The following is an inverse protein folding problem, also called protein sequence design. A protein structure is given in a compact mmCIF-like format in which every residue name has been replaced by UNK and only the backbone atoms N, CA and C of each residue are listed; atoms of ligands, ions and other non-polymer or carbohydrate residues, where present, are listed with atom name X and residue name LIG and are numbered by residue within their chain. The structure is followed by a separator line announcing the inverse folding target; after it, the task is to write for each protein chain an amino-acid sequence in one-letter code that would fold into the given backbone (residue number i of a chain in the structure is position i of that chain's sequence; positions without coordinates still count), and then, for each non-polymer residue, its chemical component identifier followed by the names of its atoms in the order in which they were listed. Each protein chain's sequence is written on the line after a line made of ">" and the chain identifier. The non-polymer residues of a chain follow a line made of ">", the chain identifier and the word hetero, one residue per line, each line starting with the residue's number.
data_IF_059537686561
#
_entry.id   IF_059537686561
#
_cell.length_a   1.000
_cell.length_b   1.000
_cell.length_c   1.000
_cell.angle_alpha   90.00
_cell.angle_beta   90.00
_cell.angle_gamma   90.00
#
_symmetry.space_group_name_H-M   'P 1'
#
loop_
_entity.id
_entity.type
_entity.pdbx_description
1 polymer ?
#
# COMPACT_ATOMS: atom_id res chain seq x y z
N UNK A 1 -69.64 -6.14 -24.04
CA UNK A 1 -68.79 -4.32 -24.25
C UNK A 1 -67.82 -3.99 -23.06
N UNK A 2 -66.73 -4.17 -23.78
CA UNK A 2 -65.71 -3.51 -22.50
C UNK A 2 -65.48 -4.11 -21.27
N UNK A 3 -64.29 -3.78 -20.63
CA UNK A 3 -63.20 -4.51 -19.64
C UNK A 3 -62.27 -3.70 -19.27
N UNK A 4 -61.95 -3.63 -17.76
CA UNK A 4 -60.49 -3.18 -17.18
C UNK A 4 -61.04 -1.76 -16.27
N UNK A 5 -60.44 -1.54 -15.48
CA UNK A 5 -59.30 -2.24 -14.53
C UNK A 5 -58.32 -1.31 -14.59
N UNK A 6 -58.22 -0.56 -13.33
CA UNK A 6 -57.26 0.44 -13.03
C UNK A 6 -56.18 -0.12 -12.09
N UNK A 7 -55.36 -0.56 -12.97
CA UNK A 7 -53.88 -0.90 -12.39
C UNK A 7 -52.71 0.04 -12.74
N UNK A 8 -52.05 -0.05 -11.71
CA UNK A 8 -51.06 1.01 -11.00
C UNK A 8 -49.88 1.31 -12.10
N UNK A 9 -49.38 2.19 -12.26
CA UNK A 9 -47.77 2.65 -12.37
C UNK A 9 -47.11 3.52 -11.54
N UNK A 10 -46.60 3.37 -10.52
CA UNK A 10 -45.88 3.90 -9.67
C UNK A 10 -44.57 3.58 -10.74
N UNK A 11 -44.39 4.26 -11.41
CA UNK A 11 -42.59 3.70 -12.41
C UNK A 11 -41.64 4.40 -11.65
N UNK A 12 -41.27 3.80 -10.50
CA UNK A 12 -40.33 4.40 -9.75
C UNK A 12 -38.67 4.23 -10.64
N UNK A 13 -38.13 5.40 -11.55
CA UNK A 13 -37.01 5.17 -12.26
C UNK A 13 -35.82 5.19 -10.88
N UNK A 14 -35.31 3.57 -11.26
CA UNK A 14 -33.78 3.19 -10.38
C UNK A 14 -32.94 3.69 -11.31
N UNK A 15 -32.26 5.18 -11.05
CA UNK A 15 -30.93 5.03 -12.07
C UNK A 15 -30.12 4.67 -10.78
N UNK A 16 -29.02 3.63 -11.72
CA UNK A 16 -28.07 3.06 -11.06
C UNK A 16 -26.92 4.04 -11.00
N UNK A 17 -26.51 4.53 -9.78
CA UNK A 17 -25.36 5.20 -10.07
C UNK A 17 -24.02 4.14 -10.34
N UNK A 18 -23.07 4.12 -11.57
CA UNK A 18 -21.88 3.27 -11.45
C UNK A 18 -20.82 4.11 -10.68
N UNK A 19 -20.67 2.81 -9.64
CA UNK A 19 -19.62 3.99 -9.29
C UNK A 19 -18.35 3.17 -10.34
N UNK A 20 -17.15 3.75 -11.21
CA UNK A 20 -16.86 3.84 -11.42
C UNK A 20 -15.46 2.48 -10.89
N UNK A 21 -15.60 1.36 -11.13
CA UNK A 21 -14.53 0.57 -11.29
C UNK A 21 -13.70 0.63 -12.26
N UNK A 22 -11.86 0.70 -11.55
CA UNK A 22 -11.43 0.57 -12.83
C UNK A 22 -11.49 -0.79 -13.59
N UNK A 23 -11.10 -0.18 -14.98
CA UNK A 23 -11.73 -1.25 -16.48
C UNK A 23 -10.74 -2.36 -16.00
N UNK A 24 -11.53 -3.55 -16.55
CA UNK A 24 -11.02 -4.95 -16.09
C UNK A 24 -9.58 -5.42 -16.50
N UNK A 25 -9.50 -4.24 -17.30
CA UNK A 25 -8.15 -4.94 -18.40
C UNK A 25 -6.91 -4.72 -17.22
N UNK A 26 -7.32 -2.80 -16.61
CA UNK A 26 -6.23 -2.49 -16.06
C UNK A 26 -6.62 -3.12 -14.21
N UNK A 27 -7.67 -3.92 -13.66
CA UNK A 27 -7.71 -4.50 -12.87
C UNK A 27 -6.55 -6.15 -12.70
N UNK A 28 -6.64 -6.56 -14.39
CA UNK A 28 -5.36 -7.50 -14.32
C UNK A 28 -4.72 -7.57 -14.89
N UNK A 29 -4.15 -6.14 -14.92
CA UNK A 29 -2.84 -6.07 -15.31
C UNK A 29 -1.85 -5.48 -13.82
N UNK A 30 -3.11 -4.77 -12.95
CA UNK A 30 -2.25 -4.60 -11.45
C UNK A 30 -2.42 -5.83 -10.95
N UNK A 31 -3.34 -6.34 -11.07
CA UNK A 31 -3.04 -8.17 -10.40
C UNK A 31 -1.68 -8.68 -10.58
N UNK A 32 -1.61 -9.27 -11.95
CA UNK A 32 -0.14 -9.92 -12.72
C UNK A 32 1.13 -9.29 -12.00
N UNK A 33 1.31 -7.69 -11.91
CA UNK A 33 1.90 -6.99 -11.33
C UNK A 33 2.35 -7.16 -10.32
N UNK A 34 1.31 -7.14 -9.30
CA UNK A 34 1.21 -7.79 -7.86
C UNK A 34 2.46 -9.19 -7.27
N UNK A 35 1.88 -9.99 -8.47
CA UNK A 35 1.82 -11.31 -8.54
C UNK A 35 3.55 -11.05 -8.53
N UNK A 36 3.95 -11.01 -9.77
CA UNK A 36 5.58 -10.62 -10.15
C UNK A 36 6.11 -10.17 -9.30
N UNK A 37 5.48 -9.08 -8.69
CA UNK A 37 6.52 -8.28 -7.47
C UNK A 37 6.24 -8.35 -6.28
N UNK A 38 5.57 -10.01 -5.90
CA UNK A 38 4.86 -10.19 -4.60
C UNK A 38 5.85 -9.69 -3.45
N UNK A 39 7.29 -10.00 -4.32
CA UNK A 39 8.46 -10.23 -3.21
C UNK A 39 9.42 -8.83 -3.09
N UNK A 40 8.86 -7.99 -3.75
CA UNK A 40 9.28 -6.77 -3.64
C UNK A 40 8.68 -5.84 -2.93
N UNK A 41 7.46 -6.24 -2.68
CA UNK A 41 5.88 -5.85 -2.05
C UNK A 41 5.94 -6.44 -0.17
N UNK A 42 5.94 -7.44 -0.27
CA UNK A 42 6.72 -8.04 1.27
C UNK A 42 7.51 -7.57 1.87
N UNK A 43 9.01 -7.87 1.00
CA UNK A 43 10.26 -6.89 1.32
C UNK A 43 9.71 -5.67 1.90
N UNK A 44 9.33 -4.36 1.19
CA UNK A 44 8.41 -3.34 1.94
C UNK A 44 7.69 -3.18 2.85
N UNK A 45 7.01 -3.98 2.96
CA UNK A 45 5.99 -4.51 3.72
C UNK A 45 6.67 -4.95 5.40
N UNK A 46 7.21 -6.54 5.29
CA UNK A 46 8.32 -6.52 6.36
C UNK A 46 9.29 -5.47 6.93
N UNK A 47 9.72 -4.62 6.30
CA UNK A 47 10.79 -3.39 6.39
C UNK A 47 9.98 -2.62 7.09
N UNK A 48 8.97 -2.00 6.72
CA UNK A 48 8.13 -1.33 7.62
C UNK A 48 7.64 -1.65 9.04
N UNK A 49 7.09 -3.32 8.53
CA UNK A 49 6.64 -3.80 9.91
C UNK A 49 7.68 -3.98 10.80
N UNK A 50 8.64 -4.17 10.45
CA UNK A 50 9.61 -4.28 11.85
C UNK A 50 10.22 -2.56 12.41
N UNK A 51 9.98 -1.48 11.98
CA UNK A 51 9.77 -0.22 12.25
C UNK A 51 8.80 -0.08 13.16
N UNK A 52 7.61 -0.45 12.90
CA UNK A 52 6.30 -0.14 14.02
C UNK A 52 6.38 -1.37 15.06
N UNK A 53 6.90 -3.01 14.95
CA UNK A 53 7.64 -3.67 16.01
C UNK A 53 8.23 -3.07 17.15
N UNK A 54 9.11 -2.46 16.46
CA UNK A 54 9.95 -1.56 17.22
C UNK A 54 9.49 -0.45 18.31
N UNK A 55 8.90 0.40 17.59
CA UNK A 55 7.78 1.30 18.14
C UNK A 55 6.45 0.80 19.01
N UNK A 56 6.53 -0.17 19.02
CA UNK A 56 5.48 -0.99 19.58
C UNK A 56 5.84 -1.53 21.01
N UNK A 57 7.44 -1.87 21.16
CA UNK A 57 8.31 -2.59 22.13
C UNK A 57 8.16 -3.58 23.19
N UNK A 58 7.70 -3.75 24.09
CA UNK A 58 7.70 -4.78 24.89
C UNK A 58 8.23 -6.23 24.24
N UNK A 59 7.87 -7.07 24.44
CA UNK A 59 8.37 -8.58 24.99
C UNK A 59 9.03 -8.85 23.21
N UNK A 60 8.34 -8.53 22.14
CA UNK A 60 8.51 -8.71 20.96
C UNK A 60 9.20 -7.51 20.23
N UNK A 61 9.80 -7.21 21.16
CA UNK A 61 10.86 -5.15 20.48
C UNK A 61 12.31 -6.48 19.94
N UNK A 62 12.94 -5.99 18.73
CA UNK A 62 13.89 -6.36 18.62
C UNK A 62 15.03 -6.52 19.68
N UNK A 63 15.69 -7.99 19.55
CA UNK A 63 16.97 -7.07 20.41
C UNK A 63 18.08 -6.43 19.62
N UNK A 64 19.18 -6.66 20.31
CA UNK A 64 20.47 -5.32 19.74
C UNK A 64 21.05 -5.94 19.17
N UNK A 65 21.27 -7.19 18.69
CA UNK A 65 21.69 -8.01 18.09
C UNK A 65 20.88 -8.73 16.58
N UNK A 66 19.85 -8.74 16.92
CA UNK A 66 18.85 -8.82 15.77
C UNK A 66 18.61 -7.42 15.29
N UNK A 67 18.41 -6.15 15.81
CA UNK A 67 19.10 -4.84 15.13
C UNK A 67 19.65 -4.99 14.10
N UNK A 68 21.15 -5.54 15.05
CA UNK A 68 22.00 -5.19 14.17
C UNK A 68 22.45 -5.93 13.24
N UNK A 69 21.94 -7.50 12.88
CA UNK A 69 22.09 -8.37 12.00
C UNK A 69 20.97 -7.42 10.65
N UNK A 70 19.93 -7.25 11.18
CA UNK A 70 18.51 -6.47 10.37
C UNK A 70 19.49 -5.59 9.71
N UNK A 71 19.98 -4.00 10.20
CA UNK A 71 21.02 -3.26 9.42
C UNK A 71 22.01 -3.79 8.22
N UNK A 72 22.74 -4.61 9.01
CA UNK A 72 23.81 -5.07 8.08
C UNK A 72 23.31 -5.63 6.66
N UNK A 73 22.05 -6.03 6.92
CA UNK A 73 21.33 -6.81 5.33
C UNK A 73 20.56 -5.96 4.74
N UNK A 74 19.81 -4.53 5.39
CA UNK A 74 19.07 -3.31 4.90
C UNK A 74 19.61 -2.14 4.16
N UNK A 75 20.93 -1.63 4.98
CA UNK A 75 21.66 -0.55 4.63
C UNK A 75 22.36 -1.05 3.40
N UNK A 76 23.11 -2.12 2.52
CA UNK A 76 23.49 -2.09 1.29
C UNK A 76 22.35 -1.85 0.63
N UNK A 77 21.07 -2.63 0.77
CA UNK A 77 19.99 -2.21 0.14
C UNK A 77 19.42 -0.96 -0.02
N UNK A 78 19.43 0.16 0.47
CA UNK A 78 18.98 1.56 0.45
C UNK A 78 19.80 2.11 -0.75
N UNK A 79 21.23 1.55 -0.49
CA UNK A 79 21.96 2.06 -1.78
C UNK A 79 22.10 1.75 -3.07
N UNK A 80 21.15 0.51 -3.18
CA UNK A 80 20.75 -0.24 -3.99
C UNK A 80 19.97 0.83 -5.61
N UNK A 81 20.00 0.93 -6.41
CA UNK A 81 18.86 1.93 -7.30
C UNK A 81 18.00 0.63 -7.75
N UNK A 82 18.58 -0.63 -8.06
CA UNK A 82 17.27 -1.99 -8.72
C UNK A 82 17.78 -3.33 -7.30
N UNK A 83 16.66 -4.12 -7.52
CA UNK A 83 16.37 -5.00 -6.91
C UNK A 83 15.59 -5.86 -7.75
N UNK A 84 16.32 -7.36 -8.35
CA UNK A 84 15.60 -7.97 -8.51
C UNK A 84 14.59 -8.98 -7.79
N UNK A 85 13.37 -9.78 -8.48
CA UNK A 85 12.84 -10.58 -7.63
C UNK A 85 13.35 -11.56 -6.93
N UNK A 86 14.34 -12.75 -7.07
CA UNK A 86 15.13 -13.12 -6.77
C UNK A 86 15.99 -12.79 -4.91
N UNK A 87 16.76 -11.54 -6.04
CA UNK A 87 17.57 -11.15 -4.46
C UNK A 87 16.30 -10.59 -3.37
N UNK A 88 15.51 -10.12 -3.66
CA UNK A 88 14.04 -9.45 -2.61
C UNK A 88 13.81 -10.91 -1.90
N UNK A 89 13.54 -11.99 -2.74
CA UNK A 89 12.86 -13.20 -1.97
C UNK A 89 14.34 -13.77 -1.08
N UNK A 90 15.49 -13.68 -1.24
CA UNK A 90 17.06 -14.19 -0.49
C UNK A 90 16.93 -13.30 0.48
N UNK A 91 16.53 -11.53 0.79
CA UNK A 91 16.67 -10.87 1.80
C UNK A 91 15.56 -11.29 2.32
N UNK A 92 14.68 -11.32 2.11
CA UNK A 92 13.05 -11.69 2.82
C UNK A 92 13.83 -13.08 3.40
N UNK A 93 14.32 -14.23 3.40
CA UNK A 93 14.56 -15.15 4.17
C UNK A 93 15.81 -14.99 4.74
N UNK A 94 16.49 -14.15 4.68
CA UNK A 94 17.81 -12.99 5.30
C UNK A 94 17.11 -12.91 6.35
N UNK A 95 15.69 -11.89 6.32
CA UNK A 95 15.48 -11.31 7.27
C UNK A 95 14.73 -12.37 8.68
N UNK A 96 13.79 -13.23 8.07
CA UNK A 96 13.29 -14.30 8.30
C UNK A 96 13.52 -14.65 9.58
N UNK A 97 15.43 -15.09 8.95
CA UNK A 97 15.95 -16.04 10.26
C UNK A 97 16.40 -15.14 11.04
N UNK A 98 16.59 -14.17 11.19
CA UNK A 98 16.83 -12.99 12.30
C UNK A 98 16.32 -13.02 12.86
N UNK A 99 14.89 -13.17 12.60
CA UNK A 99 13.42 -12.93 13.88
C UNK A 99 13.02 -14.17 14.31
N UNK A 100 12.81 -14.34 15.90
CA UNK A 100 12.07 -14.98 16.27
C UNK A 100 10.39 -15.59 15.80
N UNK A 101 10.18 -16.54 16.21
CA UNK A 101 8.89 -17.12 15.42
C UNK A 101 7.32 -16.30 16.51
N UNK A 102 7.66 -15.53 17.49
CA UNK A 102 6.52 -14.58 18.09
C UNK A 102 6.52 -13.30 17.40
N UNK A 103 7.88 -12.90 16.73
CA UNK A 103 8.33 -11.56 16.18
C UNK A 103 7.69 -11.46 14.61
N UNK A 104 7.57 -12.77 14.35
CA UNK A 104 6.72 -13.51 13.05
C UNK A 104 5.65 -13.31 13.25
N UNK A 105 5.22 -13.90 14.15
CA UNK A 105 3.56 -13.34 14.27
C UNK A 105 3.08 -12.36 14.41
N UNK A 106 3.94 -11.24 15.05
CA UNK A 106 3.58 -10.29 15.55
C UNK A 106 3.55 -9.24 14.01
N UNK A 107 4.71 -9.59 13.29
CA UNK A 107 4.49 -8.48 11.86
C UNK A 107 3.55 -8.99 11.42
N UNK A 108 2.66 -10.20 11.61
CA UNK A 108 1.19 -10.50 10.84
C UNK A 108 -0.17 -9.43 11.33
N UNK A 109 0.42 -9.24 12.44
CA UNK A 109 -0.55 -8.31 13.13
C UNK A 109 -0.43 -6.92 13.07
N UNK A 110 0.76 -6.36 12.30
CA UNK A 110 0.64 -5.25 12.05
C UNK A 110 -0.39 -4.76 10.71
N UNK A 111 -0.88 -3.78 11.22
CA UNK A 111 -1.39 -3.03 10.00
C UNK A 111 -0.93 -1.75 9.66
N UNK A 112 -0.29 -1.77 8.37
CA UNK A 112 0.32 -0.71 7.97
C UNK A 112 -1.10 0.41 7.59
N UNK A 113 -0.44 1.60 7.71
CA UNK A 113 -1.34 2.70 7.12
C UNK A 113 -1.32 2.76 5.74
N UNK A 114 -3.02 2.71 5.04
CA UNK A 114 -2.78 2.33 3.82
C UNK A 114 -2.81 3.73 3.47
N UNK A 115 -1.34 3.76 2.65
CA UNK A 115 -1.38 4.52 1.50
C UNK A 115 -1.94 4.94 0.57
N UNK A 116 -2.67 5.82 -0.49
CA UNK A 116 -3.22 6.15 -1.63
C UNK A 116 -4.30 6.38 -1.69
N UNK A 117 -5.50 7.28 -0.84
CA UNK A 117 -6.63 7.40 -1.01
C UNK A 117 -6.52 8.91 -1.37
N UNK A 118 -6.37 9.94 -2.31
CA UNK A 118 -6.65 11.69 -2.57
C UNK A 118 -8.37 11.39 -1.86
N UNK A 119 -8.76 11.81 -0.86
CA UNK A 119 -10.40 12.15 -0.87
C UNK A 119 -10.64 11.13 0.44
N UNK A 120 -9.98 10.25 1.59
CA UNK A 120 -10.81 9.88 2.36
C UNK A 120 -10.68 10.29 3.45
N UNK A 121 -12.23 10.81 3.90
CA UNK A 121 -12.25 11.30 5.56
C UNK A 121 -12.10 10.24 6.79
N UNK A 122 -12.33 11.12 7.99
CA UNK A 122 -11.68 10.53 9.11
C UNK A 122 -12.70 8.61 9.22
N UNK A 123 -12.55 7.84 10.03
CA UNK A 123 -12.60 6.94 10.79
C UNK A 123 -13.92 6.07 10.57
N UNK A 124 -13.48 4.78 10.84
CA UNK A 124 -14.63 3.60 11.24
C UNK A 124 -13.87 2.79 11.99
N UNK A 125 -14.47 1.99 13.27
CA UNK A 125 -14.14 1.33 14.42
C UNK A 125 -14.45 -0.26 13.97
N UNK A 126 -13.75 -1.25 13.76
CA UNK A 126 -14.12 -2.85 13.73
C UNK A 126 -15.01 -3.04 12.22
N UNK A 127 -14.39 -4.58 11.91
CA UNK A 127 -14.84 -5.06 10.25
C UNK A 127 -14.04 -6.42 10.34
N UNK A 128 -13.69 -7.01 11.40
CA UNK A 128 -13.69 -8.63 10.62
C UNK A 128 -14.10 -9.05 9.10
N UNK A 129 -13.60 -9.64 8.25
CA UNK A 129 -14.18 -10.35 7.02
C UNK A 129 -13.06 -10.18 5.53
N UNK A 130 -13.03 -11.25 5.08
CA UNK A 130 -12.21 -11.26 3.48
C UNK A 130 -13.00 -10.71 2.66
N UNK A 131 -12.21 -11.38 1.37
CA UNK A 131 -11.78 -10.41 0.42
C UNK A 131 -12.87 -9.96 -0.56
N UNK A 132 -13.49 -8.92 -0.40
CA UNK A 132 -14.50 -8.07 -0.60
C UNK A 132 -15.20 -7.01 -0.27
N UNK A 133 -14.27 -5.43 0.36
CA UNK A 133 -14.77 -4.43 0.77
C UNK A 133 -15.65 -3.45 -0.53
N UNK A 134 -16.69 -3.47 -0.93
CA UNK A 134 -16.97 -2.20 -0.99
C UNK A 134 -17.06 -0.97 -0.43
N UNK A 135 -16.83 0.47 -0.93
CA UNK A 135 -17.01 1.48 0.31
C UNK A 135 -18.17 2.13 0.00
N UNK A 136 -19.15 1.98 0.84
CA UNK A 136 -19.97 2.86 1.30
C UNK A 136 -20.18 4.46 1.21
N UNK A 137 -21.42 5.02 0.93
CA UNK A 137 -22.20 6.07 1.18
C UNK A 137 -21.19 7.02 2.42
N UNK A 138 -21.40 8.33 2.14
CA UNK A 138 -21.60 9.43 2.71
C UNK A 138 -22.11 10.42 2.21
N UNK A 139 -23.28 11.40 2.68
CA UNK A 139 -23.85 12.30 1.81
C UNK A 139 -23.12 14.04 1.89
N UNK A 140 -23.48 14.52 0.84
CA UNK A 140 -23.57 15.69 0.91
C UNK A 140 -23.17 16.79 0.77
N UNK A 141 -22.88 17.43 -0.15
CA UNK A 141 -22.16 18.49 -0.59
C UNK A 141 -22.10 19.12 -2.16
N UNK A 142 -22.94 21.16 -2.21
CA UNK A 142 -23.64 20.99 -3.20
C UNK A 142 -22.67 22.14 -3.46
N UNK A 143 -22.52 22.38 -5.14
CA UNK A 143 -22.10 23.19 -5.72
C UNK A 143 -20.85 23.12 -6.29
N UNK A 144 -20.90 23.34 -7.74
CA UNK A 144 -19.44 23.47 -8.88
C UNK A 144 -19.65 23.13 -9.97
N UNK A 145 -20.40 23.44 -11.01
CA UNK A 145 -19.97 23.77 -12.49
C UNK A 145 -19.43 22.80 -13.32
N UNK A 146 -20.02 23.46 -15.02
CA UNK A 146 -19.50 22.57 -16.23
C UNK A 146 -18.21 23.11 -15.98
N UNK A 147 -17.02 22.43 -16.04
CA UNK A 147 -15.89 22.85 -16.50
C UNK A 147 -14.73 20.90 -16.17
N UNK A 148 -15.08 20.14 -17.12
CA UNK A 148 -14.61 18.78 -17.54
C UNK A 148 -13.48 19.39 -17.21
N UNK A 149 -12.40 18.95 -16.08
CA UNK A 149 -10.64 19.03 -16.38
C UNK A 149 -10.50 17.26 -16.92
N UNK A 150 -9.51 16.84 -17.49
CA UNK A 150 -8.98 15.89 -17.99
C UNK A 150 -8.12 15.19 -17.07
N UNK A 151 -8.74 14.80 -16.21
CA UNK A 151 -8.24 14.22 -15.08
C UNK A 151 -7.39 12.45 -15.40
N UNK A 152 -6.62 13.08 -16.19
CA UNK A 152 -5.66 11.69 -16.76
C UNK A 152 -4.72 11.55 -15.77
N UNK A 153 -5.06 10.99 -14.77
CA UNK A 153 -4.15 10.34 -13.68
C UNK A 153 -3.23 9.73 -14.27
N UNK A 154 -1.60 9.35 -13.47
CA UNK A 154 -0.96 9.10 -14.32
C UNK A 154 -0.79 7.97 -14.81
N UNK A 155 -0.79 7.01 -15.98
CA UNK A 155 -1.08 5.75 -16.51
C UNK A 155 -0.18 4.85 -16.07
N UNK A 156 -0.56 4.13 -15.67
CA UNK A 156 0.34 2.99 -14.88
C UNK A 156 0.96 1.99 -16.01
N UNK A 157 2.25 2.31 -15.81
CA UNK A 157 3.51 1.48 -16.83
C UNK A 157 4.03 0.49 -16.03
N UNK A 158 3.99 -0.66 -15.89
CA UNK A 158 4.49 -1.47 -15.27
C UNK A 158 6.11 -2.21 -15.64
N UNK A 159 6.22 -1.83 -17.05
CA UNK A 159 7.50 -2.04 -17.70
C UNK A 159 8.56 -0.99 -16.89
N UNK A 160 8.02 -0.02 -16.69
CA UNK A 160 8.92 1.21 -15.66
C UNK A 160 9.61 0.63 -14.49
N UNK A 161 8.53 -0.25 -14.35
CA UNK A 161 9.08 -0.66 -12.45
C UNK A 161 9.74 -1.74 -12.45
N UNK A 162 10.27 -2.46 -13.70
CA UNK A 162 11.24 -4.14 -13.58
C UNK A 162 11.88 -3.83 -12.59
N UNK A 163 12.02 -4.90 -11.90
CA UNK A 163 13.29 -4.20 -10.84
C UNK A 163 13.32 -3.68 -10.00
N UNK A 164 12.30 -2.54 -9.54
CA UNK A 164 12.34 -2.05 -9.03
C UNK A 164 12.86 -2.27 -7.30
N UNK A 165 13.67 -1.17 -6.97
CA UNK A 165 13.51 -1.48 -5.37
C UNK A 165 13.32 -0.84 -4.65
N UNK A 166 11.81 -1.47 -3.34
CA UNK A 166 11.25 -0.99 -2.94
C UNK A 166 11.81 0.51 -1.61
N UNK A 167 13.07 -0.08 -1.25
CA UNK A 167 13.86 0.03 -0.25
C UNK A 167 15.16 1.32 -1.20
N UNK A 168 15.23 1.69 -2.01
CA UNK A 168 16.17 2.47 -2.63
C UNK A 168 16.04 4.18 -2.32
N UNK A 169 17.15 5.23 -1.74
CA UNK A 169 17.09 5.73 -1.40
C UNK A 169 18.03 6.64 -2.43
N UNK A 170 18.59 5.88 -3.37
CA UNK A 170 19.11 6.70 -4.67
C UNK A 170 18.42 7.03 -5.79
N UNK A 171 17.11 6.59 -5.92
CA UNK A 171 16.03 6.74 -7.04
C UNK A 171 15.86 8.31 -7.08
N UNK A 172 16.24 8.57 -8.30
CA UNK A 172 16.47 10.09 -8.58
C UNK A 172 14.92 10.44 -9.22
N UNK A 173 13.91 11.20 -8.59
CA UNK A 173 12.44 11.78 -9.04
C UNK A 173 12.57 13.12 -9.09
N UNK A 174 12.20 13.82 -10.29
CA UNK A 174 11.65 14.92 -10.72
C UNK A 174 11.17 15.23 -9.85
N UNK A 175 11.94 17.01 -9.38
CA UNK A 175 10.95 17.68 -8.42
C UNK A 175 9.56 17.96 -8.75
N UNK A 176 9.49 18.12 -9.51
CA UNK A 176 8.44 19.00 -10.34
C UNK A 176 7.36 17.58 -10.47
N UNK A 177 7.42 16.40 -10.67
CA UNK A 177 6.19 15.43 -10.33
C UNK A 177 5.51 15.46 -9.41
N UNK A 178 4.05 14.94 -9.85
CA UNK A 178 3.07 14.47 -8.59
C UNK A 178 3.75 13.34 -7.87
N UNK A 179 4.91 12.15 -8.37
CA UNK A 179 5.26 11.46 -7.60
C UNK A 179 6.63 12.29 -6.57
N UNK A 180 6.94 13.05 -6.55
CA UNK A 180 8.01 13.42 -5.65
C UNK A 180 7.72 13.55 -4.13
N UNK A 181 6.74 14.28 -3.59
CA UNK A 181 6.14 14.41 -2.47
C UNK A 181 5.89 12.09 -2.08
N UNK A 182 5.44 11.86 -3.07
CA UNK A 182 5.52 10.43 -2.47
C UNK A 182 6.68 9.68 -2.29
N UNK A 183 8.05 10.15 -3.07
CA UNK A 183 9.30 9.52 -3.16
C UNK A 183 9.65 10.34 -1.75
N UNK A 184 9.65 11.61 -1.44
CA UNK A 184 9.83 12.37 -0.21
C UNK A 184 9.26 11.59 0.86
N UNK A 185 8.07 11.14 1.02
CA UNK A 185 7.41 10.35 2.17
C UNK A 185 8.10 8.88 2.38
N UNK A 186 8.15 8.27 1.30
CA UNK A 186 8.87 7.31 1.11
C UNK A 186 10.26 7.15 1.66
N UNK A 187 11.39 8.06 1.67
CA UNK A 187 12.25 8.44 1.75
C UNK A 187 12.79 8.23 3.30
N UNK A 188 11.70 8.99 3.92
CA UNK A 188 11.60 9.89 5.11
C UNK A 188 11.13 8.44 6.19
N UNK A 189 9.78 7.48 6.08
CA UNK A 189 9.92 6.16 6.56
C UNK A 189 10.92 5.38 5.85
N UNK A 190 11.84 5.05 5.33
CA UNK A 190 12.83 4.61 5.05
C UNK A 190 14.14 4.40 6.16
N UNK A 191 13.95 5.82 6.28
CA UNK A 191 15.11 6.52 6.76
C UNK A 191 14.79 6.56 8.65
N UNK A 192 13.54 6.68 8.84
CA UNK A 192 12.81 6.47 9.86
C UNK A 192 13.14 4.86 10.65
N UNK A 193 12.74 3.97 9.92
CA UNK A 193 13.19 2.48 9.90
C UNK A 193 14.39 2.26 10.48
N UNK A 194 15.42 2.91 9.54
CA UNK A 194 17.27 2.42 9.49
C UNK A 194 17.77 3.39 10.82
N UNK A 195 17.16 4.05 11.58
CA UNK A 195 16.68 5.09 12.83
C UNK A 195 17.01 4.56 13.89
N UNK A 196 15.25 3.53 13.53
CA UNK A 196 15.06 2.83 14.69
C UNK A 196 16.04 1.48 15.23
N UNK A 197 16.23 0.99 14.15
CA UNK A 197 17.24 -0.14 14.30
C UNK A 197 18.56 0.12 14.52
N UNK A 198 19.39 1.86 14.28
CA UNK A 198 20.60 2.04 14.95
C UNK A 198 20.60 2.31 15.98
N UNK A 199 19.26 2.71 16.73
CA UNK A 199 18.94 3.53 18.09
C UNK A 199 18.68 1.80 18.57
N UNK A 200 18.82 0.85 18.15
CA UNK A 200 18.53 -0.34 18.99
C UNK A 200 19.57 -1.19 18.91
N UNK A 201 20.71 -0.76 18.03
CA UNK A 201 21.51 -1.66 17.59
C UNK A 201 23.17 -1.12 18.85
N UNK A 202 22.62 -0.04 18.66
CA UNK A 202 23.88 0.64 20.28
C UNK A 202 23.35 0.24 21.12
#
# INVERSE_FOLDING_TARGET
>A
MLRWGVAFSVTALLAAAAIAQPPPQMAAQWQKFREEHKYHFQLRETFLKLGELEKKGGPTALTKDQAKKLLAIFQPLTKKEKLTADEAKEVLRKVKAVLRPDQLNALQRIQLPRFGRPGGGPGGPGGQGGPGGGFGAGPGGPSGGPGGRPGGGPRFDPSQMRNFNPLSLVVKVDPKSPAAEWAKRRAERIKEVLSLLEKKAK
#
